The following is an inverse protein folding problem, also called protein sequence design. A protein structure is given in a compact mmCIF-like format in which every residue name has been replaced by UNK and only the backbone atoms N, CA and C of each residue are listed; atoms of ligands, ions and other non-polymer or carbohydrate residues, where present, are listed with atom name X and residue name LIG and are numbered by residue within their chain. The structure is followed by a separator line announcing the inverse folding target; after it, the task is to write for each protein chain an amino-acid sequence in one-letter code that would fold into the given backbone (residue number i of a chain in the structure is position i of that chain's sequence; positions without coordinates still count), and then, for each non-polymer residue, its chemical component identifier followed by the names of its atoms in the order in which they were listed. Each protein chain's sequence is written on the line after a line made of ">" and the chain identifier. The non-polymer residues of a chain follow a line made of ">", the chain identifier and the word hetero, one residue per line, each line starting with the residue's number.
data_IF_811411274317
#
_entry.id   IF_811411274317
#
_cell.length_a   1.000
_cell.length_b   1.000
_cell.length_c   1.000
_cell.angle_alpha   90.00
_cell.angle_beta   90.00
_cell.angle_gamma   90.00
#
_symmetry.space_group_name_H-M   'P 1'
#
loop_
_entity.id
_entity.type
_entity.pdbx_description
1 polymer ?
#
# COMPACT_ATOMS: atom_id res chain seq x y z
N UNK A 1 -36.69 -14.89 -0.38
CA UNK A 1 -36.82 -14.24 0.84
C UNK A 1 -35.89 -13.64 1.49
N UNK A 2 -35.51 -12.17 0.79
CA UNK A 2 -34.29 -11.62 1.85
C UNK A 2 -34.19 -11.40 3.36
N UNK A 3 -34.07 -11.79 4.26
CA UNK A 3 -34.17 -11.58 5.60
C UNK A 3 -33.01 -10.52 5.72
N UNK A 4 -32.98 -9.38 4.94
CA UNK A 4 -32.32 -8.12 5.70
C UNK A 4 -32.09 -8.35 7.90
N UNK A 5 -31.89 -9.19 8.34
CA UNK A 5 -31.59 -9.08 9.61
C UNK A 5 -30.81 -8.24 9.92
N UNK A 6 -31.50 -7.00 10.98
CA UNK A 6 -30.18 -6.18 11.32
C UNK A 6 -29.41 -6.47 12.09
N UNK A 7 -28.19 -6.70 11.95
CA UNK A 7 -27.20 -6.60 12.39
C UNK A 7 -27.13 -5.87 13.63
N UNK A 8 -27.02 -6.27 14.93
CA UNK A 8 -26.46 -5.85 16.18
C UNK A 8 -25.42 -4.86 16.17
N UNK A 9 -25.19 -4.15 16.84
CA UNK A 9 -23.82 -3.22 16.75
C UNK A 9 -22.79 -4.19 17.01
N UNK A 10 -23.19 -5.04 17.69
CA UNK A 10 -22.14 -6.02 18.21
C UNK A 10 -21.68 -6.66 17.02
N UNK A 11 -22.51 -7.71 16.05
CA UNK A 11 -21.99 -8.58 14.95
C UNK A 11 -21.55 -7.30 13.88
N UNK A 12 -21.70 -6.19 13.64
CA UNK A 12 -22.08 -5.71 12.63
C UNK A 12 -19.95 -5.04 12.74
N UNK A 13 -19.85 -4.89 13.95
CA UNK A 13 -18.32 -4.79 14.69
C UNK A 13 -17.43 -5.88 14.42
N UNK A 14 -18.12 -7.20 14.89
CA UNK A 14 -17.61 -8.80 14.57
C UNK A 14 -17.05 -8.64 12.85
N UNK A 15 -17.88 -8.38 12.30
CA UNK A 15 -17.73 -8.31 11.02
C UNK A 15 -17.15 -7.47 9.93
N UNK A 16 -16.63 -6.24 10.97
CA UNK A 16 -15.52 -5.71 10.09
C UNK A 16 -14.24 -6.06 10.76
N UNK A 17 -14.01 -6.63 11.68
CA UNK A 17 -13.01 -7.20 12.49
C UNK A 17 -12.86 -8.57 11.56
N UNK A 18 -13.16 -9.46 10.46
CA UNK A 18 -13.13 -10.16 9.97
C UNK A 18 -12.29 -10.00 8.33
N UNK A 19 -11.24 -10.26 8.59
CA UNK A 19 -10.49 -9.89 6.77
C UNK A 19 -10.81 -10.81 5.58
N UNK A 20 -10.82 -10.37 4.70
CA UNK A 20 -10.64 -11.89 3.45
C UNK A 20 -9.89 -12.83 3.71
N UNK A 21 -10.27 -13.83 4.41
CA UNK A 21 -8.87 -15.03 4.23
C UNK A 21 -9.58 -15.87 2.74
N UNK A 22 -8.07 -16.56 2.97
CA UNK A 22 -8.10 -17.67 1.89
C UNK A 22 -7.00 -18.86 2.59
N UNK A 23 -7.88 -19.69 3.14
CA UNK A 23 -6.82 -20.94 3.25
C UNK A 23 -6.03 -21.84 2.08
N UNK A 24 -4.70 -21.83 2.17
CA UNK A 24 -3.97 -22.51 0.91
C UNK A 24 -3.66 -24.25 1.25
N UNK A 25 -4.54 -24.57 2.25
CA UNK A 25 -3.91 -26.05 2.50
C UNK A 25 -5.34 -26.86 1.84
N UNK A 26 -6.48 -26.02 2.65
CA UNK A 26 -8.02 -26.50 1.91
C UNK A 26 -8.38 -26.12 0.72
N UNK A 27 -7.63 -25.05 0.02
CA UNK A 27 -8.30 -24.28 -1.24
C UNK A 27 -9.29 -23.48 -1.04
N UNK A 28 -9.99 -23.16 0.31
CA UNK A 28 -11.44 -22.53 0.51
C UNK A 28 -11.57 -21.22 1.33
N UNK A 29 -12.06 -20.39 1.26
CA UNK A 29 -12.40 -19.16 1.31
C UNK A 29 -13.35 -19.21 2.48
N UNK A 30 -12.77 -19.01 3.30
CA UNK A 30 -13.40 -18.76 4.64
C UNK A 30 -12.65 -19.10 6.12
N UNK A 31 -12.60 -18.46 7.07
CA UNK A 31 -12.26 -18.65 8.54
C UNK A 31 -11.86 -19.61 8.75
N UNK A 32 -10.81 -20.42 7.93
CA UNK A 32 -9.82 -21.79 8.18
C UNK A 32 -8.35 -21.12 9.21
N UNK A 33 -8.74 -20.64 10.74
CA UNK A 33 -7.51 -20.28 11.30
C UNK A 33 -6.38 -21.20 11.28
N UNK A 34 -5.42 -20.43 10.42
CA UNK A 34 -4.21 -21.89 10.35
C UNK A 34 -3.27 -21.16 9.59
N UNK A 35 -1.78 -21.29 10.04
CA UNK A 35 -0.80 -21.31 9.61
C UNK A 35 -0.66 -20.64 8.09
N UNK A 36 -1.70 -21.55 7.11
CA UNK A 36 -1.15 -21.41 5.70
C UNK A 36 -2.49 -20.14 4.98
N UNK A 37 -2.88 -19.41 5.70
CA UNK A 37 -4.01 -18.51 5.25
C UNK A 37 -3.42 -17.48 5.37
N UNK A 38 -4.30 -17.01 4.01
CA UNK A 38 -3.96 -15.50 3.29
C UNK A 38 -5.19 -14.48 3.90
N UNK A 39 -4.31 -13.22 4.10
CA UNK A 39 -5.50 -11.84 3.89
C UNK A 39 -5.34 -11.59 2.78
N UNK A 40 -6.44 -11.62 1.28
CA UNK A 40 -6.26 -11.67 0.32
C UNK A 40 -7.01 -9.98 -0.03
N UNK A 41 -7.82 -9.58 0.93
CA UNK A 41 -7.83 -7.89 0.88
C UNK A 41 -6.34 -7.07 1.26
N UNK A 42 -6.32 -7.25 2.75
CA UNK A 42 -4.52 -6.55 2.63
C UNK A 42 -3.56 -6.86 1.43
N UNK A 43 -3.22 -7.92 1.31
CA UNK A 43 -2.35 -8.20 -0.04
C UNK A 43 -2.42 -7.27 -1.13
N UNK A 44 -4.19 -7.84 -1.61
CA UNK A 44 -4.67 -6.85 -3.16
C UNK A 44 -4.19 -5.29 -2.80
N UNK A 45 -4.86 -4.56 -1.39
CA UNK A 45 -4.33 -3.29 -1.22
C UNK A 45 -2.87 -2.82 -1.06
N UNK A 46 -2.28 -3.71 -0.38
CA UNK A 46 -0.65 -3.36 -0.17
C UNK A 46 -0.13 -3.46 -1.91
N UNK A 47 -0.56 -4.53 -2.57
CA UNK A 47 0.01 -4.63 -3.95
C UNK A 47 -0.45 -3.44 -4.81
N UNK A 48 -1.67 -3.33 -5.17
CA UNK A 48 -2.16 -2.39 -5.61
C UNK A 48 -1.44 -0.64 -5.34
N UNK A 49 -1.52 -0.20 -4.06
CA UNK A 49 -1.02 0.97 -3.60
C UNK A 49 0.66 0.87 -3.80
N UNK A 50 1.27 -0.28 -3.78
CA UNK A 50 2.86 -0.44 -4.34
C UNK A 50 2.92 -0.28 -5.53
N UNK A 51 2.18 -0.80 -6.22
CA UNK A 51 2.51 -0.89 -8.09
C UNK A 51 1.80 0.60 -7.80
N UNK A 52 0.69 1.34 -7.90
CA UNK A 52 0.53 2.61 -7.71
C UNK A 52 1.26 3.53 -7.69
N UNK A 53 1.81 3.93 -6.58
CA UNK A 53 3.33 4.63 -6.26
C UNK A 53 4.29 4.47 -7.03
N UNK A 54 4.59 3.14 -7.64
CA UNK A 54 5.85 3.00 -8.35
C UNK A 54 5.62 3.79 -9.90
N UNK A 55 4.02 3.32 -10.31
CA UNK A 55 3.59 3.62 -11.72
C UNK A 55 3.47 5.86 -11.40
N UNK A 56 3.11 5.89 -10.58
CA UNK A 56 2.88 7.62 -10.26
C UNK A 56 4.52 7.81 -10.36
N UNK A 57 5.40 7.64 -9.36
CA UNK A 57 7.02 8.02 -9.60
C UNK A 57 7.57 7.93 -11.00
N UNK A 58 7.23 6.86 -11.49
CA UNK A 58 7.52 6.81 -13.23
C UNK A 58 6.90 7.99 -13.75
N UNK A 59 5.79 8.08 -13.59
CA UNK A 59 4.73 9.09 -14.62
C UNK A 59 5.28 10.28 -14.68
N UNK A 60 6.04 10.76 -12.65
CA UNK A 60 6.55 12.18 -12.96
C UNK A 60 7.77 12.24 -13.25
N UNK A 61 8.63 11.39 -13.03
CA UNK A 61 9.71 11.35 -13.64
C UNK A 61 10.05 11.17 -15.05
N UNK A 62 9.25 10.84 -16.27
CA UNK A 62 9.20 10.51 -17.08
C UNK A 62 8.63 12.26 -17.83
N UNK A 63 7.65 12.96 -16.70
CA UNK A 63 7.63 14.12 -17.27
C UNK A 63 8.24 15.32 -17.23
N UNK A 64 8.68 15.29 -16.24
CA UNK A 64 9.94 16.05 -15.32
C UNK A 64 10.80 16.35 -16.43
N UNK A 65 10.91 17.95 -16.69
CA UNK A 65 11.51 19.11 -17.78
C UNK A 65 12.80 19.86 -16.65
N UNK A 66 14.21 19.92 -17.24
CA UNK A 66 15.24 20.07 -16.48
C UNK A 66 15.30 21.89 -16.75
N UNK A 67 13.89 22.55 -17.36
CA UNK A 67 13.41 23.83 -17.44
C UNK A 67 13.00 24.45 -16.22
N UNK A 68 12.05 25.26 -16.87
CA UNK A 68 10.58 25.47 -15.78
C UNK A 68 9.81 24.22 -14.74
N UNK A 69 9.85 24.24 -13.71
CA UNK A 69 8.98 22.91 -13.04
C UNK A 69 7.73 23.26 -13.56
N UNK A 70 6.76 22.30 -13.79
CA UNK A 70 5.38 22.09 -13.42
C UNK A 70 4.94 21.89 -11.91
N UNK A 71 3.87 22.63 -11.74
CA UNK A 71 3.86 22.87 -10.25
C UNK A 71 3.53 21.21 -9.37
N UNK A 72 2.73 20.28 -10.42
CA UNK A 72 3.22 18.86 -9.65
C UNK A 72 4.71 18.43 -9.75
N UNK A 73 5.58 19.07 -10.71
CA UNK A 73 6.94 18.53 -10.37
C UNK A 73 7.56 18.90 -8.94
N UNK A 74 7.31 20.46 -9.22
CA UNK A 74 7.96 21.42 -7.93
C UNK A 74 7.46 20.04 -6.32
N UNK A 75 6.25 20.13 -6.06
CA UNK A 75 5.50 19.75 -5.49
C UNK A 75 6.60 18.33 -5.33
N UNK A 76 6.52 17.31 -5.99
CA UNK A 76 7.58 16.03 -5.64
C UNK A 76 8.79 15.93 -5.65
N UNK A 77 9.48 17.29 -6.28
CA UNK A 77 10.71 17.46 -5.96
C UNK A 77 11.21 18.10 -4.54
N UNK A 78 10.66 18.63 -4.07
CA UNK A 78 10.09 18.90 -2.93
C UNK A 78 9.93 17.55 -1.73
N UNK A 79 9.32 16.77 -2.26
CA UNK A 79 8.86 15.44 -1.16
C UNK A 79 10.56 15.06 -1.20
N UNK A 80 11.05 14.45 -2.62
CA UNK A 80 11.99 13.85 -2.76
C UNK A 80 13.50 14.24 -2.02
N UNK A 81 13.81 15.52 -2.31
CA UNK A 81 14.79 16.32 -1.63
C UNK A 81 14.28 16.32 0.01
N UNK A 82 13.23 16.13 0.86
CA UNK A 82 13.33 16.18 1.82
C UNK A 82 13.62 14.61 2.27
N UNK A 83 13.32 13.58 1.46
CA UNK A 83 13.52 12.43 2.09
C UNK A 83 15.34 12.05 1.69
N UNK A 84 15.42 12.55 0.82
CA UNK A 84 17.33 12.51 0.34
C UNK A 84 18.27 13.42 1.71
N UNK A 85 17.52 14.44 2.13
CA UNK A 85 18.22 14.81 3.02
C UNK A 85 18.17 14.14 4.58
N UNK A 86 17.49 13.49 4.61
CA UNK A 86 16.70 12.55 5.57
C UNK A 86 17.75 11.46 5.91
N UNK A 87 18.07 10.49 4.63
CA UNK A 87 18.75 9.97 4.38
C UNK A 87 20.20 10.27 4.71
N UNK A 88 20.76 11.49 4.00
CA UNK A 88 22.17 11.92 4.23
C UNK A 88 22.47 11.93 5.64
N UNK A 89 21.09 12.84 6.35
CA UNK A 89 21.23 13.02 7.90
C UNK A 89 21.77 11.81 9.34
N UNK A 90 21.20 10.21 8.67
CA UNK A 90 20.95 9.54 9.36
C UNK A 90 22.19 8.18 8.67
N UNK A 91 22.24 8.27 7.48
CA UNK A 91 23.45 7.37 7.20
C UNK A 91 24.59 7.83 6.15
N UNK A 92 25.88 7.94 7.46
CA UNK A 92 26.59 8.54 6.49
C UNK A 92 28.32 7.13 5.61
N UNK A 93 27.28 6.08 5.61
CA UNK A 93 27.99 5.30 4.52
C UNK A 93 27.62 5.50 2.90
N UNK A 94 28.80 4.79 2.41
CA UNK A 94 28.90 5.04 1.05
C UNK A 94 28.31 3.77 0.78
N UNK A 95 27.10 3.68 0.17
CA UNK A 95 26.13 2.54 -0.59
C UNK A 95 25.60 2.64 -2.08
N UNK A 96 26.11 2.16 -2.78
CA UNK A 96 25.71 2.40 -4.45
C UNK A 96 24.30 2.36 -4.64
N UNK A 97 23.27 1.90 -3.67
CA UNK A 97 21.87 1.87 -3.84
C UNK A 97 21.28 3.16 -3.26
N UNK A 98 21.79 3.94 -2.41
CA UNK A 98 21.56 5.34 -1.34
C UNK A 98 22.21 6.11 -1.66
N UNK A 99 23.60 6.29 -2.32
CA UNK A 99 24.67 7.52 -2.33
C UNK A 99 24.62 8.00 -4.10
#
# INVERSE_FOLDING_TARGET
>A
MSASQGLTVSEYIQHHLTNLQFNLQTMQLGDGGGFWTLHLDTLFFSLGIGAFFLWFLVRVARKATPGVPGKLQNVVEVLIDFVDQQVKETFHGKSALVA
#
